data_IF_450053408138
#
_entry.id   IF_450053408138
#
_cell.length_a   1.000
_cell.length_b   1.000
_cell.length_c   1.000
_cell.angle_alpha   90.00
_cell.angle_beta   90.00
_cell.angle_gamma   90.00
#
_symmetry.space_group_name_H-M   'P 1'
#
loop_
_entity.id
_entity.type
_entity.pdbx_description
1 polymer ?
#
# COMPACT_ATOMS: atom_id res chain seq x y z
N UNK A 1 34.66 8.07 -16.38
CA UNK A 1 33.15 7.46 -15.92
C UNK A 1 31.90 8.34 -15.30
N UNK A 2 31.66 9.12 -16.11
CA UNK A 2 30.31 10.23 -15.13
C UNK A 2 29.81 9.29 -14.40
N UNK A 3 29.80 9.45 -13.18
CA UNK A 3 28.64 8.92 -11.95
C UNK A 3 27.37 9.75 -12.33
N UNK A 4 26.38 8.73 -12.38
CA UNK A 4 25.29 8.89 -12.71
C UNK A 4 24.46 9.04 -11.27
N UNK A 5 24.35 10.21 -10.29
CA UNK A 5 23.81 9.85 -8.92
C UNK A 5 22.21 9.91 -9.37
N UNK A 6 21.41 9.94 -10.07
CA UNK A 6 20.29 9.83 -9.90
C UNK A 6 20.16 8.19 -10.07
N UNK A 7 20.85 7.36 -11.06
CA UNK A 7 20.47 5.95 -11.15
C UNK A 7 21.24 5.11 -9.47
N UNK A 8 22.41 5.80 -8.78
CA UNK A 8 22.76 5.66 -7.64
C UNK A 8 21.64 5.90 -6.08
N UNK A 9 21.21 6.91 -6.42
CA UNK A 9 19.77 7.09 -5.40
C UNK A 9 18.38 6.20 -5.39
N UNK A 10 18.45 6.31 -7.09
CA UNK A 10 17.16 5.54 -7.22
C UNK A 10 17.45 3.69 -6.72
N UNK A 11 18.87 3.35 -6.84
CA UNK A 11 18.93 1.67 -6.65
C UNK A 11 19.29 2.26 -5.06
N UNK A 12 19.60 3.04 -4.10
CA UNK A 12 19.91 3.14 -2.74
C UNK A 12 18.20 2.63 -2.18
N UNK A 13 17.06 3.40 -3.09
CA UNK A 13 15.74 3.34 -2.40
C UNK A 13 15.17 2.45 -2.97
N UNK A 14 15.33 1.45 -3.97
CA UNK A 14 14.59 -0.06 -4.12
C UNK A 14 15.40 -0.75 -3.22
N UNK A 15 16.90 -0.79 -3.12
CA UNK A 15 17.44 -1.78 -1.88
C UNK A 15 16.94 -1.36 0.03
N UNK A 16 16.45 -0.32 -0.22
CA UNK A 16 15.72 0.05 1.02
C UNK A 16 14.40 -0.50 1.20
N UNK A 17 13.96 -0.87 0.20
CA UNK A 17 12.73 -1.31 0.26
C UNK A 17 12.93 -3.10 0.30
N UNK A 18 13.09 -3.21 -0.70
CA UNK A 18 13.90 -4.93 -0.68
C UNK A 18 15.13 -5.06 -1.84
N UNK A 19 16.12 -5.62 -1.47
CA UNK A 19 16.75 -6.36 -2.23
C UNK A 19 16.72 -6.80 -3.99
N UNK A 20 15.49 -7.31 -3.83
CA UNK A 20 14.88 -7.98 -4.88
C UNK A 20 14.35 -7.55 -5.99
N UNK A 21 14.27 -5.70 -5.37
CA UNK A 21 13.68 -4.95 -6.45
C UNK A 21 14.96 -4.40 -7.50
N UNK A 22 16.16 -4.79 -7.02
CA UNK A 22 17.84 -4.96 -7.90
C UNK A 22 18.14 -6.09 -8.09
N UNK A 23 18.30 -7.05 -7.46
CA UNK A 23 18.31 -8.62 -7.95
C UNK A 23 17.33 -9.58 -7.46
N UNK A 24 16.71 -9.66 -8.06
CA UNK A 24 15.48 -10.69 -7.90
C UNK A 24 15.72 -11.92 -7.11
N UNK A 25 17.01 -12.59 -7.51
CA UNK A 25 17.78 -13.90 -6.41
C UNK A 25 18.24 -13.63 -5.62
N UNK A 26 18.39 -12.40 -4.82
CA UNK A 26 18.90 -11.77 -3.77
C UNK A 26 17.68 -12.76 -2.75
N UNK A 27 18.94 -13.47 -2.07
CA UNK A 27 18.56 -13.52 -0.29
C UNK A 27 17.42 -12.85 0.08
N UNK A 28 16.32 -13.40 0.83
CA UNK A 28 15.13 -12.97 1.33
C UNK A 28 15.13 -12.81 3.37
N UNK A 29 15.49 -12.02 3.33
CA UNK A 29 15.27 -11.34 4.52
C UNK A 29 14.50 -11.86 5.34
N UNK A 30 13.87 -12.80 6.10
CA UNK A 30 12.41 -12.86 6.88
C UNK A 30 11.87 -11.80 8.01
N UNK A 31 12.66 -10.64 8.13
CA UNK A 31 12.73 -9.64 9.03
C UNK A 31 12.80 -8.20 7.88
N UNK A 32 12.81 -8.44 6.50
CA UNK A 32 12.36 -7.24 5.58
C UNK A 32 11.09 -6.71 5.80
N UNK A 33 11.39 -5.39 5.49
CA UNK A 33 10.10 -4.42 5.70
C UNK A 33 8.87 -5.16 4.79
N UNK A 34 8.70 -5.64 3.81
CA UNK A 34 7.64 -5.99 3.24
C UNK A 34 6.73 -7.11 4.20
N UNK A 35 7.76 -7.82 4.95
CA UNK A 35 7.18 -8.81 5.78
C UNK A 35 6.72 -8.19 7.01
N UNK A 36 7.21 -7.41 7.85
CA UNK A 36 6.88 -6.85 8.45
C UNK A 36 5.46 -5.51 8.28
N UNK A 37 5.29 -5.23 6.84
CA UNK A 37 4.30 -4.52 6.36
C UNK A 37 3.20 -5.33 6.51
N UNK A 38 3.17 -6.66 5.73
CA UNK A 38 2.21 -8.14 5.98
C UNK A 38 2.25 -8.33 7.57
N UNK A 39 2.94 -8.46 8.21
CA UNK A 39 2.26 -8.78 9.49
C UNK A 39 1.77 -7.36 10.47
N UNK A 40 1.89 -6.35 10.35
CA UNK A 40 0.94 -5.06 10.32
C UNK A 40 -0.51 -4.92 9.67
N UNK A 41 -0.33 -5.45 8.28
CA UNK A 41 -1.59 -5.28 7.73
C UNK A 41 -2.26 -6.64 8.25
N UNK A 42 -1.77 -7.48 8.27
CA UNK A 42 -2.65 -9.27 8.87
C UNK A 42 -3.21 -8.89 10.22
N UNK A 43 -2.49 -8.31 11.04
CA UNK A 43 -2.92 -7.73 12.84
C UNK A 43 -4.33 -6.65 12.88
N UNK A 44 -4.26 -5.84 11.69
CA UNK A 44 -5.18 -4.73 11.69
C UNK A 44 -6.51 -5.31 11.02
N UNK A 45 -6.16 -6.53 9.97
CA UNK A 45 -7.40 -7.43 9.42
C UNK A 45 -8.04 -8.42 10.59
N UNK A 46 -7.13 -8.97 11.19
CA UNK A 46 -7.79 -9.44 12.49
C UNK A 46 -8.54 -8.89 13.63
N UNK A 47 -7.94 -7.90 13.77
CA UNK A 47 -8.08 -6.79 14.79
C UNK A 47 -9.58 -5.93 14.41
N UNK A 48 -9.83 -5.97 13.09
CA UNK A 48 -10.95 -5.50 13.02
C UNK A 48 -11.99 -6.58 11.91
N UNK A 49 -12.38 -7.48 12.59
CA UNK A 49 -13.10 -9.11 12.09
C UNK A 49 -14.14 -8.53 11.92
N UNK A 50 -14.96 -8.20 13.11
CA UNK A 50 -15.70 -8.45 13.74
C UNK A 50 -16.87 -7.16 12.93
N UNK A 51 -16.46 -6.02 12.37
CA UNK A 51 -16.92 -5.11 11.89
C UNK A 51 -16.56 -4.90 10.36
N UNK A 52 -15.61 -5.85 9.90
CA UNK A 52 -15.05 -5.97 8.55
C UNK A 52 -14.26 -4.56 8.10
N UNK A 53 -13.22 -4.37 8.71
CA UNK A 53 -12.45 -2.81 8.48
C UNK A 53 -12.00 -3.18 7.27
N UNK A 54 -11.07 -2.25 6.60
CA UNK A 54 -10.74 -1.81 5.48
C UNK A 54 -9.68 -1.22 5.79
N UNK A 55 -8.42 -1.49 4.61
CA UNK A 55 -7.22 -0.69 4.69
C UNK A 55 -6.85 -1.18 3.22
N UNK A 56 -5.99 0.90 3.25
CA UNK A 56 -5.50 0.70 2.33
C UNK A 56 -3.99 1.09 2.20
N UNK A 57 -3.06 0.03 1.47
CA UNK A 57 -1.76 0.01 1.62
C UNK A 57 -1.17 1.03 -0.13
N UNK A 58 -0.51 1.46 0.29
CA UNK A 58 0.28 2.99 -0.75
C UNK A 58 1.73 1.84 -1.04
N UNK A 59 2.14 2.02 -2.24
CA UNK A 59 3.23 1.46 -2.87
C UNK A 59 3.77 2.34 -3.90
N UNK A 60 4.64 3.38 -4.37
CA UNK A 60 4.71 4.21 -4.99
C UNK A 60 6.04 3.55 -6.16
N UNK A 61 6.45 2.66 -5.63
CA UNK A 61 7.86 1.71 -5.90
C UNK A 61 7.27 0.16 -6.72
N UNK A 62 7.43 0.23 -7.78
CA UNK A 62 7.41 -1.13 -7.86
C UNK A 62 6.06 -1.04 -9.26
N UNK A 63 5.78 0.16 -9.51
CA UNK A 63 4.88 0.24 -10.73
C UNK A 63 4.94 -0.69 -12.20
N UNK A 64 4.12 -1.17 -12.40
CA UNK A 64 5.01 -2.31 -13.53
C UNK A 64 4.60 -1.43 -14.58
N UNK A 65 6.39 -1.23 -15.00
CA UNK A 65 7.09 -0.72 -15.85
C UNK A 65 8.14 -1.74 -16.17
N UNK A 66 7.56 -2.64 -16.60
CA UNK A 66 8.12 -3.71 -18.15
C UNK A 66 9.36 -4.56 -17.45
N UNK A 67 9.36 -5.52 -17.47
CA UNK A 67 10.22 -6.45 -17.08
C UNK A 67 10.96 -6.75 -16.02
N UNK A 68 10.46 -6.28 -14.91
CA UNK A 68 10.90 -7.14 -13.32
C UNK A 68 10.54 -8.34 -12.54
N UNK A 69 11.47 -8.55 -12.48
CA UNK A 69 11.01 -10.56 -11.82
C UNK A 69 9.92 -10.32 -11.04
N UNK A 70 10.96 -9.14 -10.03
CA UNK A 70 9.85 -8.87 -8.89
C UNK A 70 9.32 -7.64 -8.62
N UNK A 71 7.86 -8.12 -7.99
CA UNK A 71 6.61 -7.00 -7.41
C UNK A 71 6.40 -6.89 -6.33
N UNK A 72 6.27 -5.45 -6.09
CA UNK A 72 6.18 -5.56 -4.52
C UNK A 72 4.44 -6.09 -4.07
N UNK A 73 3.60 -5.39 -4.62
CA UNK A 73 2.33 -5.74 -4.75
C UNK A 73 1.86 -7.10 -4.95
N UNK A 74 2.77 -7.83 -5.89
CA UNK A 74 2.15 -9.17 -5.78
C UNK A 74 2.99 -9.84 -4.78
N UNK A 75 4.50 -9.76 -4.62
CA UNK A 75 4.82 -10.01 -3.27
C UNK A 75 4.35 -9.89 -2.02
N UNK A 76 3.32 -8.56 -1.68
CA UNK A 76 2.57 -8.61 -0.54
C UNK A 76 1.41 -9.34 -0.34
N UNK A 77 0.59 -9.67 -2.08
CA UNK A 77 -0.66 -9.94 -1.97
C UNK A 77 -0.62 -11.64 -1.43
N UNK A 78 0.92 -12.18 -1.96
CA UNK A 78 0.95 -13.28 -1.70
C UNK A 78 1.08 -13.69 -0.11
N UNK A 79 2.17 -12.64 0.10
CA UNK A 79 2.01 -12.75 2.07
C UNK A 79 1.13 -13.03 2.86
N UNK A 80 -0.05 -11.50 2.38
CA UNK A 80 -1.11 -11.77 3.08
C UNK A 80 -1.92 -12.75 2.53
N UNK A 81 -2.20 -13.50 1.81
CA UNK A 81 -2.81 -15.14 1.56
C UNK A 81 -2.17 -16.04 1.92
N UNK A 82 -0.65 -15.94 2.17
CA UNK A 82 -0.39 -17.50 3.28
C UNK A 82 -0.87 -17.12 4.46
N UNK A 83 -0.61 -15.44 5.02
CA UNK A 83 -1.20 -15.55 6.44
C UNK A 83 -2.97 -15.95 6.80
N UNK A 84 -3.38 -16.11 5.38
CA UNK A 84 -5.06 -16.63 5.35
C UNK A 84 -5.96 -15.46 5.54
N UNK A 85 -5.67 -14.64 4.41
CA UNK A 85 -6.60 -13.58 4.07
C UNK A 85 -6.82 -14.04 3.26
N UNK A 86 -8.29 -14.22 2.55
CA UNK A 86 -8.68 -14.48 1.26
C UNK A 86 -8.33 -13.49 -0.07
N UNK A 87 -8.08 -14.31 -1.47
CA UNK A 87 -7.91 -13.43 -2.03
C UNK A 87 -8.93 -12.52 -2.67
N UNK A 88 -10.23 -12.91 -2.54
CA UNK A 88 -10.96 -12.16 -3.23
C UNK A 88 -11.12 -11.00 -2.00
N UNK A 89 -10.67 -10.99 -0.69
CA UNK A 89 -10.77 -9.56 -0.02
C UNK A 89 -9.96 -8.60 -0.47
N UNK A 90 -8.46 -9.04 -1.48
CA UNK A 90 -8.01 -7.98 -2.11
C UNK A 90 -8.04 -7.54 -3.14
N UNK A 91 -7.41 -6.34 -3.05
CA UNK A 91 -7.68 -5.44 -4.67
C UNK A 91 -6.55 -4.69 -4.85
N UNK A 92 -6.08 -4.71 -6.32
CA UNK A 92 -5.60 -3.54 -6.79
C UNK A 92 -6.25 -2.26 -7.49
N UNK A 93 -5.65 -1.04 -6.78
CA UNK A 93 -6.57 0.07 -7.61
C UNK A 93 -6.00 0.00 -9.27
N UNK A 94 -5.13 -0.48 -9.88
CA UNK A 94 -4.43 -0.89 -11.16
C UNK A 94 -4.90 -1.51 -12.04
N UNK A 95 -6.53 -2.32 -11.93
CA UNK A 95 -6.98 -3.25 -12.39
C UNK A 95 -7.90 -2.47 -12.87
N UNK A 96 -8.50 -1.24 -11.76
CA UNK A 96 -9.57 -0.28 -12.25
C UNK A 96 -9.16 1.06 -12.93
N UNK A 97 -9.15 0.46 -14.90
CA UNK A 97 -9.32 1.34 -15.67
C UNK A 97 -9.88 2.57 -16.05
N UNK A 98 -11.33 2.07 -16.18
CA UNK A 98 -12.25 3.58 -15.80
C UNK A 98 -12.81 3.86 -14.45
N UNK A 99 -13.34 4.98 -14.44
CA UNK A 99 -14.08 5.61 -13.10
C UNK A 99 -15.39 4.83 -12.89
N UNK A 100 -15.98 3.91 -13.40
CA UNK A 100 -17.12 3.28 -13.52
C UNK A 100 -16.69 1.89 -12.16
N UNK A 101 -15.15 1.55 -12.63
CA UNK A 101 -14.77 0.38 -12.07
C UNK A 101 -14.24 0.45 -10.91
N UNK A 102 -13.76 1.85 -10.68
CA UNK A 102 -12.61 2.21 -9.36
C UNK A 102 -13.97 3.42 -8.18
N UNK A 103 -15.25 2.89 -9.04
CA UNK A 103 -16.49 3.48 -8.42
C UNK A 103 -16.83 2.07 -7.45
N UNK A 104 -17.06 0.98 -8.25
CA UNK A 104 -17.52 -0.22 -8.05
C UNK A 104 -16.71 -1.07 -6.92
N UNK A 105 -15.14 -0.83 -7.27
CA UNK A 105 -14.11 -1.57 -5.99
C UNK A 105 -14.37 -0.18 -4.73
N UNK A 106 -14.50 0.90 -4.77
CA UNK A 106 -14.93 1.68 -3.88
C UNK A 106 -16.04 1.58 -2.78
N UNK A 107 -17.12 0.85 -3.27
CA UNK A 107 -18.41 0.20 -3.18
C UNK A 107 -18.09 -1.04 -2.14
N UNK A 108 -17.40 -1.57 -3.09
CA UNK A 108 -16.88 -3.09 -2.12
C UNK A 108 -15.94 -2.63 -0.77
N UNK A 109 -15.29 -1.97 -0.86
CA UNK A 109 -14.49 -1.39 0.26
C UNK A 109 -15.36 -0.97 1.24
N UNK A 110 -16.65 0.34 0.43
CA UNK A 110 -17.31 0.47 1.60
C UNK A 110 -18.30 -0.65 2.20
N UNK A 111 -18.83 -1.95 1.43
CA UNK A 111 -19.56 -2.91 2.07
C UNK A 111 -18.71 -3.65 3.01
N UNK A 112 -17.01 -3.59 2.60
CA UNK A 112 -16.47 -5.11 3.49
C UNK A 112 -16.08 -6.22 2.72
N UNK A 113 -16.95 -6.29 1.19
CA UNK A 113 -16.74 -7.47 0.59
C UNK A 113 -14.84 -7.18 0.15
N UNK A 114 -14.61 -5.84 -0.45
CA UNK A 114 -12.75 -5.53 -0.38
C UNK A 114 -12.37 -5.06 1.07
N UNK A 115 -11.33 -5.49 1.62
CA UNK A 115 -10.90 -5.31 2.76
C UNK A 115 -9.65 -4.61 2.93
N UNK A 116 -8.49 -5.43 2.01
CA UNK A 116 -7.41 -4.56 1.46
C UNK A 116 -7.50 -4.09 -0.14
N UNK A 117 -7.10 -2.72 0.06
CA UNK A 117 -6.90 -1.67 -1.75
C UNK A 117 -5.22 -1.49 -1.39
N UNK A 118 -4.58 -1.99 -2.45
CA UNK A 118 -3.02 -1.96 -2.78
C UNK A 118 -3.40 -1.09 -4.14
N UNK A 119 -2.37 0.55 -3.69
CA UNK A 119 -2.30 1.50 -5.01
C UNK A 119 -1.24 2.11 -4.60
N UNK A 120 -0.78 2.82 -5.82
CA UNK A 120 -0.03 4.18 -5.91
C UNK A 120 -0.46 5.40 -4.79
N UNK A 121 0.22 6.07 -4.18
CA UNK A 121 -0.52 7.37 -3.52
C UNK A 121 -0.73 7.54 -4.88
N UNK A 122 -0.60 8.42 -6.15
CA UNK A 122 -1.44 9.12 -6.94
C UNK A 122 -2.66 8.35 -7.71
N UNK A 123 -2.46 7.41 -7.47
CA UNK A 123 -3.97 6.74 -7.76
C UNK A 123 -5.29 6.75 -6.61
N UNK A 124 -4.84 6.27 -5.52
CA UNK A 124 -5.49 7.08 -4.76
C UNK A 124 -5.96 7.92 -4.08
N UNK A 125 -5.12 9.15 -4.64
CA UNK A 125 -5.21 10.65 -3.97
C UNK A 125 -5.98 11.71 -4.75
N UNK A 126 -7.00 11.46 -4.08
CA UNK A 126 -8.49 13.00 -3.85
C UNK A 126 -9.81 11.63 -4.33
N UNK A 127 -10.50 11.96 -3.72
CA UNK A 127 -11.79 11.96 -3.94
C UNK A 127 -12.36 9.92 -3.48
N UNK A 128 -11.23 9.22 -2.63
CA UNK A 128 -11.84 7.68 -2.33
C UNK A 128 -12.45 7.73 -1.12
N UNK A 129 -14.36 7.58 -1.32
CA UNK A 129 -15.15 7.36 -0.39
C UNK A 129 -15.50 6.12 0.17
N UNK A 130 -13.64 5.59 1.21
CA UNK A 130 -13.70 4.41 1.53
C UNK A 130 -13.29 4.62 2.82
N UNK A 131 -13.97 5.76 3.29
CA UNK A 131 -13.50 6.43 4.96
C UNK A 131 -14.15 5.43 6.02
N UNK A 132 -15.49 4.92 5.66
CA UNK A 132 -16.79 4.26 6.44
C UNK A 132 -16.16 3.01 7.20
N UNK A 133 -15.58 2.44 6.52
CA UNK A 133 -14.68 1.01 7.61
C UNK A 133 -13.10 0.95 7.64
N UNK A 134 -12.28 2.34 7.16
CA UNK A 134 -10.97 2.38 6.60
C UNK A 134 -10.28 2.06 8.11
N UNK A 135 -9.74 1.29 8.59
CA UNK A 135 -9.20 1.26 10.00
C UNK A 135 -7.41 1.81 10.12
N UNK A 136 -6.94 1.52 8.77
CA UNK A 136 -5.77 1.33 8.51
C UNK A 136 -5.11 2.14 6.84
N UNK A 137 -4.39 2.72 7.24
CA UNK A 137 -3.46 3.05 5.55
C UNK A 137 -1.69 3.20 6.15
N UNK A 138 -1.39 1.98 5.10
CA UNK A 138 -0.22 1.87 5.61
C UNK A 138 1.19 2.37 4.13
N UNK A 139 1.73 2.69 4.52
CA UNK A 139 2.91 3.13 3.41
C UNK A 139 4.10 2.53 3.44
N UNK A 140 4.07 1.84 2.44
CA UNK A 140 5.31 0.82 2.21
C UNK A 140 7.10 1.22 1.52
N UNK A 141 7.17 2.70 0.59
CA UNK A 141 7.87 3.05 0.42
C UNK A 141 8.04 4.71 0.59
N UNK A 142 8.94 5.77 0.87
CA UNK A 142 9.45 6.74 1.03
C UNK A 142 8.72 7.67 -0.07
N UNK A 143 8.21 8.76 -0.09
CA UNK A 143 7.82 9.62 -0.93
C UNK A 143 8.88 10.53 -1.22
N UNK A 144 9.05 11.10 -2.75
CA UNK A 144 10.47 11.70 -3.32
C UNK A 144 10.39 12.61 -2.63
N UNK A 145 9.44 13.68 -2.09
CA UNK A 145 9.39 15.14 -0.87
C UNK A 145 10.00 14.73 0.04
N UNK A 146 10.65 15.81 0.87
CA UNK A 146 11.22 15.70 2.06
C UNK A 146 9.91 16.30 3.31
N UNK A 147 9.10 16.95 2.45
CA UNK A 147 7.78 16.74 3.43
C UNK A 147 7.25 15.87 4.06
N UNK A 148 7.06 14.93 3.03
CA UNK A 148 6.68 13.78 3.18
C UNK A 148 7.10 12.13 3.86
N UNK A 149 8.64 12.75 4.71
CA UNK A 149 9.23 11.91 5.05
C UNK A 149 9.15 11.20 6.42
N UNK A 150 7.51 12.17 7.08
CA UNK A 150 7.80 11.81 8.66
C UNK A 150 6.80 10.56 8.78
N UNK A 151 6.85 9.63 7.86
CA UNK A 151 5.76 8.37 7.29
C UNK A 151 6.67 7.12 7.02
N UNK A 152 7.69 7.15 7.81
CA UNK A 152 8.45 5.49 7.38
C UNK A 152 8.36 4.12 7.62
N UNK A 153 7.15 3.79 8.33
CA UNK A 153 6.41 2.72 8.58
C UNK A 153 5.73 3.16 10.02
N UNK A 154 4.42 3.70 9.96
CA UNK A 154 3.36 4.33 10.52
C UNK A 154 2.06 4.01 9.72
N UNK A 155 1.73 2.94 10.49
CA UNK A 155 0.12 2.49 10.15
C UNK A 155 -0.73 3.78 11.02
N UNK A 156 -1.32 4.29 10.08
CA UNK A 156 -2.62 5.56 10.72
C UNK A 156 -3.49 5.02 11.22
N UNK A 157 -3.76 4.39 12.67
CA UNK A 157 -5.40 3.73 12.94
C UNK A 157 -5.90 5.44 12.96
N UNK A 158 -7.15 4.89 12.15
CA UNK A 158 -7.70 6.01 11.86
C UNK A 158 -9.17 6.17 12.98
N UNK A 159 -8.63 6.76 14.09
CA UNK A 159 -10.12 6.61 15.55
C UNK A 159 -11.26 7.58 14.92
N UNK A 160 -11.96 6.84 15.15
CA UNK A 160 -13.91 7.07 14.75
C UNK A 160 -14.43 8.58 15.11
N UNK A 161 -13.73 9.91 15.21
CA UNK A 161 -13.91 11.08 15.49
C UNK A 161 -13.05 11.42 14.67
N UNK A 162 -12.80 11.76 13.57
CA UNK A 162 -12.38 13.39 12.62
C UNK A 162 -13.13 13.61 12.29
N UNK A 163 -13.28 15.06 13.01
CA UNK A 163 -13.78 16.45 12.11
C UNK A 163 -13.64 16.65 11.02
N UNK A 164 -14.60 16.75 10.34
CA UNK A 164 -14.43 17.27 8.77
C UNK A 164 -14.24 18.55 8.79
N UNK A 165 -13.27 19.26 9.04
CA UNK A 165 -12.77 20.72 8.52
C UNK A 165 -12.65 20.79 7.47
N UNK A 166 -14.15 22.24 6.99
CA UNK A 166 -14.31 22.66 5.81
C UNK A 166 -13.03 23.05 4.86
N UNK A 167 -13.00 21.79 3.38
CA UNK A 167 -11.98 22.33 2.53
C UNK A 167 -11.87 20.76 2.15
N UNK A 168 -12.04 19.36 2.43
CA UNK A 168 -12.05 17.73 1.79
C UNK A 168 -10.18 17.69 1.36
N UNK A 169 -9.50 18.21 2.17
CA UNK A 169 -8.71 17.62 2.48
C UNK A 169 -8.02 17.65 3.76
N UNK A 170 -7.93 16.14 3.81
CA UNK A 170 -7.13 15.86 4.89
C UNK A 170 -5.88 15.57 4.81
N UNK A 171 -5.14 16.42 5.75
CA UNK A 171 -3.43 16.26 6.21
C UNK A 171 -3.25 15.21 7.13
N UNK A 172 -2.41 14.39 6.38
CA UNK A 172 -2.36 13.04 7.38
C UNK A 172 -1.00 13.41 7.76
#
# INVERSE_FOLDING_TARGET
DTVNMLKITNEARLLGTDPRLIDPDAEVDGDGKLFQAAENIYQEYIGSQEFKGTQAVFCDIGTPTGNKKFNVYDFLKQELIRKGIPEDEIAFIHDAHSDKQKEELFADMRSGRKRILLGSTSMMGTGTNIQKRLVAAHHIDCPWKPSDVGRILRTFKIKKNVEVTDNGKIII
#
